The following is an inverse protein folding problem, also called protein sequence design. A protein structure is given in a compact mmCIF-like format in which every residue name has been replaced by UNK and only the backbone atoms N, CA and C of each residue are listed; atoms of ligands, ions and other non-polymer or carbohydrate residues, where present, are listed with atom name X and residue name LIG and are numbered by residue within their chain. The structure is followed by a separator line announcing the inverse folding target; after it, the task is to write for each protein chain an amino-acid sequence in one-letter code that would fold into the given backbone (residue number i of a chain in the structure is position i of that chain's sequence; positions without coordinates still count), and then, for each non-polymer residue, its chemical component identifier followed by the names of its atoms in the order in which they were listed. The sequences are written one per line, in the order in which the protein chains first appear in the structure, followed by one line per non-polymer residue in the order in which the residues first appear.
data_IF_230457566632
#
_entry.id   IF_230457566632
#
_cell.length_a   1.000
_cell.length_b   1.000
_cell.length_c   1.000
_cell.angle_alpha   90.00
_cell.angle_beta   90.00
_cell.angle_gamma   90.00
#
_symmetry.space_group_name_H-M   'P 1'
#
loop_
_entity.id
_entity.type
_entity.pdbx_description
1 polymer ?
#
# COMPACT_ATOMS: atom_id res chain seq x y z
N UNK A 1 -42.42 26.97 -68.83
CA UNK A 1 -41.31 27.12 -68.01
C UNK A 1 -41.23 25.93 -67.10
N UNK A 2 -40.95 25.08 -67.08
CA UNK A 2 -40.77 24.32 -66.51
C UNK A 2 -39.42 24.03 -64.73
N UNK A 3 -39.79 24.25 -63.85
CA UNK A 3 -38.62 24.39 -62.59
C UNK A 3 -38.61 23.05 -62.23
N UNK A 4 -37.13 22.69 -62.20
CA UNK A 4 -36.45 21.32 -61.80
C UNK A 4 -36.17 21.35 -60.39
N UNK A 5 -36.70 20.90 -59.48
CA UNK A 5 -36.32 20.89 -58.24
C UNK A 5 -35.39 19.76 -57.75
N UNK A 6 -34.11 19.92 -57.69
CA UNK A 6 -33.23 18.87 -57.11
C UNK A 6 -33.46 19.05 -55.79
N UNK A 7 -33.32 17.88 -55.48
CA UNK A 7 -33.37 17.27 -54.23
C UNK A 7 -31.89 17.25 -53.73
N UNK A 8 -31.55 17.94 -52.58
CA UNK A 8 -29.78 17.66 -52.07
C UNK A 8 -30.23 16.49 -50.49
N UNK A 9 -29.58 15.54 -51.20
CA UNK A 9 -29.95 14.23 -49.75
C UNK A 9 -28.31 14.42 -48.87
N UNK A 10 -28.72 15.33 -48.42
CA UNK A 10 -27.51 14.88 -47.30
C UNK A 10 -27.37 13.48 -46.63
N UNK A 11 -26.61 13.06 -46.94
CA UNK A 11 -25.73 11.87 -46.60
C UNK A 11 -25.23 12.17 -44.93
N UNK A 12 -25.77 11.72 -43.69
CA UNK A 12 -24.99 12.33 -42.27
C UNK A 12 -24.39 10.71 -42.30
N UNK A 13 -23.06 10.52 -42.38
CA UNK A 13 -22.27 9.94 -42.08
C UNK A 13 -21.66 10.31 -40.26
N UNK A 14 -22.73 8.81 -39.65
CA UNK A 14 -22.50 8.76 -38.67
C UNK A 14 -21.24 7.72 -37.78
N UNK A 15 -20.20 8.41 -37.54
CA UNK A 15 -18.85 8.12 -37.20
C UNK A 15 -19.03 7.42 -35.53
N UNK A 16 -19.46 6.25 -35.72
CA UNK A 16 -19.32 5.41 -34.43
C UNK A 16 -17.79 5.05 -33.93
N UNK A 17 -17.68 5.99 -32.92
CA UNK A 17 -16.45 5.79 -31.93
C UNK A 17 -16.68 4.76 -31.65
N UNK A 18 -16.05 4.11 -31.57
CA UNK A 18 -15.62 2.62 -31.16
C UNK A 18 -14.67 3.02 -29.75
N UNK A 19 -14.80 3.50 -29.00
CA UNK A 19 -14.29 3.55 -27.59
C UNK A 19 -13.77 1.79 -27.07
N UNK A 20 -12.41 1.77 -27.03
CA UNK A 20 -11.89 0.43 -26.55
C UNK A 20 -11.39 0.83 -25.79
N UNK A 21 -12.38 0.21 -24.71
CA UNK A 21 -12.05 0.04 -23.28
C UNK A 21 -10.73 -0.89 -22.99
N UNK A 22 -9.61 -0.02 -22.94
CA UNK A 22 -8.38 -0.84 -22.59
C UNK A 22 -8.91 -1.94 -21.71
N UNK A 23 -7.99 -3.70 -21.50
CA UNK A 23 -8.13 -4.04 -20.60
C UNK A 23 -8.18 -3.69 -19.00
N UNK A 24 -9.18 -4.19 -18.13
CA UNK A 24 -8.77 -3.72 -16.72
C UNK A 24 -7.40 -4.26 -16.22
N UNK A 25 -6.59 -3.89 -15.74
CA UNK A 25 -5.06 -4.25 -15.13
C UNK A 25 -5.32 -5.16 -14.80
N UNK A 26 -4.50 -6.67 -14.65
CA UNK A 26 -4.29 -7.85 -13.87
C UNK A 26 -3.76 -7.38 -12.57
N UNK A 27 -4.60 -7.84 -11.48
CA UNK A 27 -4.11 -7.25 -10.41
C UNK A 27 -3.44 -8.79 -9.86
N UNK A 28 -2.29 -9.04 -9.37
CA UNK A 28 -1.79 -10.01 -9.55
C UNK A 28 -1.37 -10.06 -8.01
N UNK A 29 -2.19 -10.03 -6.47
CA UNK A 29 -2.51 -10.01 -5.19
C UNK A 29 -2.50 -11.45 -4.93
N UNK A 30 -1.67 -12.02 -3.36
CA UNK A 30 -1.96 -12.89 -2.88
C UNK A 30 -2.03 -12.36 -1.44
N UNK A 31 -3.58 -12.38 -0.96
CA UNK A 31 -3.81 -11.89 0.24
C UNK A 31 -2.85 -12.28 1.50
N UNK A 32 -2.73 -11.09 2.13
CA UNK A 32 -2.48 -11.34 3.38
C UNK A 32 -2.99 -12.32 4.29
N UNK A 33 -2.22 -13.37 4.96
CA UNK A 33 -2.89 -14.00 5.54
C UNK A 33 -2.85 -13.13 6.98
N UNK A 34 -3.49 -13.15 7.62
CA UNK A 34 -3.93 -11.82 9.00
C UNK A 34 -3.17 -13.17 10.22
N UNK A 35 -1.84 -12.56 10.68
CA UNK A 35 -1.27 -14.25 11.15
C UNK A 35 -1.31 -13.71 12.95
N UNK A 36 -2.47 -12.79 13.24
CA UNK A 36 -2.81 -12.43 14.63
C UNK A 36 -1.83 -11.13 15.07
N UNK A 37 -2.37 -10.26 15.59
CA UNK A 37 -1.12 -9.11 15.22
C UNK A 37 0.16 -9.85 16.98
N UNK A 38 1.19 -9.49 16.55
CA UNK A 38 2.13 -10.20 16.80
C UNK A 38 2.51 -8.44 18.27
N UNK A 39 1.65 -7.83 18.20
CA UNK A 39 2.16 -6.76 18.72
C UNK A 39 1.56 -6.83 20.42
N UNK A 40 2.71 -7.21 21.33
CA UNK A 40 2.45 -7.11 22.44
C UNK A 40 1.33 -5.98 23.35
N UNK A 41 1.07 -6.14 24.39
CA UNK A 41 0.29 -4.68 25.04
C UNK A 41 1.24 -3.70 25.56
N UNK A 42 3.10 -4.27 25.64
CA UNK A 42 3.65 -2.89 25.86
C UNK A 42 4.42 -2.41 25.04
N UNK A 43 3.75 -2.43 23.44
CA UNK A 43 4.25 -1.55 22.68
C UNK A 43 3.86 -0.14 23.17
N UNK A 44 4.84 1.27 22.64
CA UNK A 44 4.51 1.92 23.36
C UNK A 44 3.50 3.08 22.75
N UNK A 45 2.04 2.42 22.26
CA UNK A 45 0.91 3.07 21.51
C UNK A 45 -0.37 2.63 22.25
N UNK A 46 -1.15 3.20 22.39
CA UNK A 46 -2.50 3.06 22.74
C UNK A 46 -3.15 1.99 21.52
N UNK A 47 -4.10 1.27 22.22
CA UNK A 47 -4.86 0.23 20.88
C UNK A 47 -5.66 1.42 19.70
N UNK A 48 -6.43 2.53 20.22
CA UNK A 48 -6.98 3.52 19.47
C UNK A 48 -5.92 4.08 18.13
N UNK A 49 -4.48 4.41 18.43
CA UNK A 49 -3.47 5.11 18.17
C UNK A 49 -3.01 3.83 16.87
N UNK A 50 -2.88 2.30 17.21
CA UNK A 50 -2.44 1.04 16.45
C UNK A 50 -3.70 1.32 15.54
N UNK A 51 -5.19 1.37 15.85
CA UNK A 51 -5.91 1.33 14.62
C UNK A 51 -5.89 2.47 13.32
N UNK A 52 -6.04 3.91 14.43
CA UNK A 52 -5.83 4.88 13.30
C UNK A 52 -4.58 4.89 12.63
N UNK A 53 -3.28 4.33 12.86
CA UNK A 53 -1.99 4.19 12.32
C UNK A 53 -2.57 3.08 11.06
N UNK A 54 -3.39 1.84 11.30
CA UNK A 54 -3.32 0.66 10.19
C UNK A 54 -4.20 1.32 9.31
N UNK A 55 -5.36 2.32 9.99
CA UNK A 55 -6.31 2.82 8.98
C UNK A 55 -5.87 3.64 7.86
N UNK A 56 -4.77 4.38 8.22
CA UNK A 56 -3.99 5.30 7.39
C UNK A 56 -3.02 4.71 6.54
N UNK A 57 -2.62 3.59 7.35
CA UNK A 57 -1.82 2.79 5.95
C UNK A 57 -2.68 1.97 5.17
N UNK A 58 -3.47 1.75 5.32
CA UNK A 58 -4.58 0.35 4.38
C UNK A 58 -4.99 1.72 3.22
N UNK A 59 -5.15 3.54 4.04
CA UNK A 59 -5.84 4.28 2.95
C UNK A 59 -4.96 4.61 1.91
N UNK A 60 -3.74 4.74 2.08
CA UNK A 60 -2.40 5.18 1.68
C UNK A 60 -2.02 3.95 0.50
N UNK A 61 -2.03 2.59 1.23
CA UNK A 61 -2.00 1.84 0.00
C UNK A 61 -3.19 1.66 -0.89
N UNK A 62 -4.07 2.00 -0.87
CA UNK A 62 -5.70 1.86 -1.52
C UNK A 62 -5.19 3.28 -2.69
N UNK A 63 -5.42 4.11 -2.00
CA UNK A 63 -4.89 5.19 -2.92
C UNK A 63 -3.29 5.19 -4.15
N UNK A 64 -2.95 4.39 -3.48
CA UNK A 64 -1.24 4.14 -4.53
C UNK A 64 -1.66 3.09 -5.47
N UNK A 65 -2.22 2.13 -5.28
CA UNK A 65 -2.85 1.18 -6.09
C UNK A 65 -3.81 1.37 -7.20
N UNK A 66 -4.59 2.75 -6.87
CA UNK A 66 -5.17 3.38 -7.81
C UNK A 66 -4.34 4.69 -8.46
N UNK A 67 -3.48 5.32 -8.06
CA UNK A 67 -3.08 6.15 -9.00
C UNK A 67 -2.12 5.89 -9.55
N UNK A 68 -1.34 4.42 -9.31
CA UNK A 68 -0.35 3.79 -10.17
C UNK A 68 -0.79 2.88 -10.91
N UNK A 69 -2.47 3.01 -11.05
CA UNK A 69 -3.18 1.91 -11.77
C UNK A 69 -2.71 0.18 -11.59
N UNK A 70 -2.46 0.16 -10.32
CA UNK A 70 -1.80 -1.68 -9.55
C UNK A 70 -0.61 -2.01 -10.09
N UNK A 71 0.47 -0.99 -10.59
CA UNK A 71 1.83 -1.23 -11.00
C UNK A 71 2.40 -2.47 -10.21
N UNK A 72 2.91 -3.21 -10.68
CA UNK A 72 3.94 -3.93 -9.91
C UNK A 72 4.39 -3.31 -8.24
N UNK A 73 5.12 -2.58 -8.75
CA UNK A 73 6.07 -1.02 -7.76
C UNK A 73 4.65 -0.98 -6.76
N UNK A 74 3.91 -0.58 -7.23
CA UNK A 74 2.28 -0.39 -6.36
C UNK A 74 1.98 -0.87 -5.25
N UNK A 75 1.72 -2.44 -5.50
CA UNK A 75 1.31 -3.82 -5.39
C UNK A 75 2.41 -4.06 -4.35
N UNK A 76 3.73 -4.19 -4.45
CA UNK A 76 4.51 -4.14 -3.05
C UNK A 76 4.84 -3.58 -2.20
N UNK A 77 4.72 -2.07 -2.54
CA UNK A 77 4.60 -1.06 -1.40
C UNK A 77 3.17 -1.08 -1.15
N UNK A 78 2.13 -1.47 -1.65
CA UNK A 78 0.35 -1.42 -0.24
C UNK A 78 0.89 -2.64 0.29
N UNK A 79 1.86 -4.21 -0.01
CA UNK A 79 2.04 -4.61 0.18
C UNK A 79 2.57 -4.87 1.85
N UNK A 80 3.52 -3.57 1.66
CA UNK A 80 4.13 -3.84 2.89
C UNK A 80 3.41 -2.60 3.67
N UNK A 81 2.56 -2.05 3.52
CA UNK A 81 1.19 -0.70 4.11
C UNK A 81 0.54 -1.77 4.87
N UNK A 82 0.16 -2.49 4.06
CA UNK A 82 -1.03 -3.64 4.30
C UNK A 82 -0.36 -4.51 5.75
N UNK A 83 0.99 -4.99 5.57
CA UNK A 83 1.10 -5.81 6.10
C UNK A 83 1.56 -5.71 7.70
N UNK A 84 1.98 -4.05 7.75
CA UNK A 84 2.37 -3.24 9.29
C UNK A 84 1.22 -2.83 9.84
N UNK A 85 -0.20 -2.58 8.48
CA UNK A 85 -1.48 -2.09 9.48
C UNK A 85 -2.10 -3.40 10.35
N UNK A 86 -2.19 -4.69 9.66
CA UNK A 86 -2.54 -5.95 9.91
C UNK A 86 -1.58 -6.70 11.82
N UNK A 87 -0.54 -6.17 11.69
CA UNK A 87 0.62 -6.25 12.87
C UNK A 87 -0.30 -5.06 13.44
N UNK A 88 -0.51 -3.74 13.54
CA UNK A 88 -0.70 -2.79 14.60
C UNK A 88 -2.12 -3.08 14.92
N UNK A 89 -3.02 -3.54 14.09
CA UNK A 89 -4.57 -3.73 14.37
C UNK A 89 -5.33 -5.11 13.69
N UNK A 90 -4.98 -6.28 13.50
CA UNK A 90 -5.20 -7.41 13.00
C UNK A 90 -6.92 -7.51 12.34
N UNK A 91 -7.60 -6.66 12.95
CA UNK A 91 -8.97 -6.35 12.93
C UNK A 91 -9.78 -4.92 12.18
N UNK A 92 -8.55 -4.69 11.68
CA UNK A 92 -9.00 -3.20 11.13
C UNK A 92 -10.10 -2.91 10.25
N UNK A 93 -11.21 -2.46 10.38
CA UNK A 93 -11.93 -2.73 8.96
C UNK A 93 -11.44 -2.19 7.79
N UNK A 94 -11.25 -0.99 7.67
CA UNK A 94 -10.18 -0.58 6.13
C UNK A 94 -9.23 -1.70 5.32
N UNK A 95 -8.33 -2.31 6.54
CA UNK A 95 -7.34 -2.73 5.75
C UNK A 95 -7.41 -4.38 5.41
N UNK A 96 -8.69 -4.84 6.54
CA UNK A 96 -9.32 -6.08 5.73
C UNK A 96 -10.09 -5.99 4.41
N UNK A 97 -10.44 -4.92 3.98
CA UNK A 97 -11.38 -4.60 3.10
C UNK A 97 -10.21 -4.17 1.62
N UNK A 98 -9.48 -3.60 2.25
CA UNK A 98 -8.36 -3.42 0.85
C UNK A 98 -7.93 -4.84 0.46
N UNK A 99 -7.09 -5.18 1.75
CA UNK A 99 -6.59 -6.73 0.95
C UNK A 99 -7.66 -7.73 0.53
N UNK A 100 -9.19 -7.58 0.98
CA UNK A 100 -9.68 -8.80 0.33
C UNK A 100 -10.49 -8.32 -0.91
N UNK A 101 -10.64 -6.76 -1.43
CA UNK A 101 -10.65 -6.47 -2.99
C UNK A 101 -9.57 -6.59 -3.85
N UNK A 102 -8.24 -6.57 -3.26
CA UNK A 102 -6.81 -6.72 -4.20
C UNK A 102 -7.05 -8.42 -4.49
N UNK A 103 -7.50 -9.16 -3.41
CA UNK A 103 -7.11 -10.34 -4.00
C UNK A 103 -8.27 -11.30 -4.39
N UNK A 104 -9.52 -10.17 -4.73
CA UNK A 104 -10.63 -10.43 -5.86
C UNK A 104 -10.13 -9.49 -6.74
N UNK A 105 -8.93 -9.56 -7.17
CA UNK A 105 -8.70 -8.78 -8.86
C UNK A 105 -9.83 -7.50 -8.88
N UNK A 106 -9.70 -6.41 -7.37
CA UNK A 106 -10.91 -5.89 -7.81
C UNK A 106 -10.51 -4.45 -7.33
N UNK A 107 -10.28 -3.35 -8.21
CA UNK A 107 -9.21 -1.69 -7.58
C UNK A 107 -10.13 -1.43 -6.09
N UNK A 108 -9.55 -1.30 -4.87
CA UNK A 108 -10.06 -0.25 -4.25
C UNK A 108 -10.74 1.16 -4.49
N UNK A 109 -11.45 1.30 -3.55
CA UNK A 109 -12.05 2.86 -3.70
C UNK A 109 -11.04 3.70 -2.98
N UNK A 110 -11.20 5.05 -3.76
CA UNK A 110 -9.93 6.07 -3.69
C UNK A 110 -10.44 6.87 -2.67
N UNK A 111 -9.49 7.14 -1.14
CA UNK A 111 -10.00 7.39 -0.43
C UNK A 111 -9.48 9.03 -0.43
N UNK A 112 -10.47 10.04 0.07
CA UNK A 112 -10.51 11.64 0.23
C UNK A 112 -10.08 11.95 1.13
N UNK A 113 -9.29 13.11 1.55
CA UNK A 113 -8.84 13.47 2.98
C UNK A 113 -7.46 13.11 3.76
N UNK A 114 -7.19 11.94 3.14
CA UNK A 114 -6.16 10.97 3.31
C UNK A 114 -4.88 11.75 3.44
N UNK A 115 -3.45 11.99 4.54
CA UNK A 115 -2.52 12.75 4.50
C UNK A 115 -1.81 12.45 3.35
N UNK A 116 -1.49 13.86 2.42
CA UNK A 116 -0.26 13.55 1.82
C UNK A 116 1.21 12.70 1.89
N UNK A 117 1.62 11.85 1.13
CA UNK A 117 2.85 10.94 1.07
C UNK A 117 3.66 11.48 1.82
N UNK A 118 4.18 13.03 1.75
CA UNK A 118 5.17 13.48 3.05
C UNK A 118 4.62 13.91 4.21
N UNK A 119 3.39 14.42 4.27
CA UNK A 119 3.15 14.06 5.45
C UNK A 119 2.73 13.37 6.76
N UNK A 120 2.62 12.27 5.92
CA UNK A 120 2.21 10.64 6.13
C UNK A 120 4.26 9.81 6.58
N UNK A 121 5.03 10.78 5.65
CA UNK A 121 6.13 9.98 6.42
C UNK A 121 6.69 10.30 7.31
N UNK A 122 6.52 11.94 7.44
CA UNK A 122 6.71 12.47 8.55
C UNK A 122 6.06 12.01 9.95
N UNK A 123 4.72 11.74 9.87
CA UNK A 123 4.43 11.33 10.74
C UNK A 123 4.79 9.74 11.39
N UNK A 124 4.90 9.02 10.31
CA UNK A 124 5.60 7.72 10.35
C UNK A 124 6.93 7.85 11.53
N UNK A 125 7.88 8.67 10.84
CA UNK A 125 9.39 9.11 11.54
C UNK A 125 8.88 9.76 12.99
N UNK A 126 8.38 10.31 13.03
CA UNK A 126 8.11 11.06 14.51
C UNK A 126 7.65 10.08 15.74
N UNK A 127 6.66 8.59 14.83
CA UNK A 127 6.08 7.88 15.61
C UNK A 127 7.64 6.47 16.09
N UNK A 128 8.52 6.78 15.10
CA UNK A 128 9.65 5.77 14.93
C UNK A 128 10.56 6.39 16.24
N UNK A 129 10.74 7.25 16.49
CA UNK A 129 11.63 8.18 17.36
C UNK A 129 10.46 8.29 18.58
N UNK A 130 9.69 8.08 18.44
CA UNK A 130 9.45 7.93 20.06
C UNK A 130 9.37 6.53 20.51
N UNK A 131 8.87 5.32 19.64
CA UNK A 131 9.31 4.18 19.94
C UNK A 131 10.31 3.79 20.69
N UNK A 132 11.67 3.89 19.54
CA UNK A 132 13.20 4.37 20.29
C UNK A 132 13.56 4.53 21.62
N UNK A 133 12.65 6.15 21.98
CA UNK A 133 13.16 6.47 23.18
C UNK A 133 12.63 6.07 24.27
N UNK A 134 11.72 5.35 24.11
CA UNK A 134 10.77 4.51 24.80
C UNK A 134 11.73 3.04 25.51
N UNK A 135 12.14 2.98 24.33
CA UNK A 135 13.10 1.65 24.21
C UNK A 135 12.29 -0.08 24.23
N UNK A 136 13.44 -0.79 24.50
CA UNK A 136 12.75 -2.55 24.10
C UNK A 136 12.23 -2.94 22.80
N UNK A 137 12.90 -4.36 22.59
CA UNK A 137 13.17 -4.47 21.26
C UNK A 137 12.12 -4.67 20.78
N UNK A 138 10.53 -4.79 21.04
CA UNK A 138 9.83 -4.68 19.98
C UNK A 138 9.32 -3.09 19.16
N UNK A 139 9.78 -2.13 20.53
CA UNK A 139 9.43 -0.80 20.05
C UNK A 139 10.70 -0.42 18.83
N UNK A 140 12.03 -0.91 19.58
CA UNK A 140 12.91 -0.92 18.24
C UNK A 140 12.68 -1.57 17.14
N UNK A 141 12.09 -2.60 16.66
CA UNK A 141 11.36 -3.79 15.57
C UNK A 141 10.62 -2.94 14.86
N UNK A 142 9.41 -2.37 15.63
CA UNK A 142 8.41 -1.27 15.14
C UNK A 142 8.89 0.03 14.50
N UNK A 143 9.36 0.85 15.18
CA UNK A 143 10.34 1.92 15.07
C UNK A 143 11.14 1.70 13.69
N UNK A 144 11.98 0.70 13.23
CA UNK A 144 12.72 0.34 12.08
C UNK A 144 11.53 -0.06 11.05
N UNK A 145 10.67 -0.64 11.01
CA UNK A 145 9.14 -0.78 10.01
C UNK A 145 8.95 0.59 9.56
N UNK A 146 8.63 1.70 10.68
CA UNK A 146 8.33 2.55 10.34
C UNK A 146 9.01 3.77 9.84
N UNK A 147 10.57 3.43 9.78
CA UNK A 147 11.36 4.63 9.52
C UNK A 147 11.45 3.61 7.86
N UNK A 148 11.39 2.13 7.27
CA UNK A 148 11.69 1.47 6.16
C UNK A 148 10.15 2.10 5.88
N UNK A 149 9.38 2.02 5.74
CA UNK A 149 8.33 3.08 5.05
C UNK A 149 7.63 4.25 4.80
N UNK A 150 8.48 4.66 5.89
CA UNK A 150 8.62 6.27 6.11
C UNK A 150 9.20 6.71 4.48
N UNK A 151 10.64 5.75 4.01
CA UNK A 151 11.48 6.48 2.93
C UNK A 151 10.76 5.86 1.87
N UNK A 152 10.05 4.36 1.86
CA UNK A 152 9.19 3.96 0.84
C UNK A 152 8.00 5.06 0.44
N UNK A 153 7.81 5.44 0.93
CA UNK A 153 6.36 6.16 1.02
C UNK A 153 6.63 7.74 0.70
N UNK A 154 8.32 8.13 1.23
CA UNK A 154 8.64 9.71 0.49
C UNK A 154 9.82 9.52 0.40
N UNK A 155 10.27 8.72 -1.09
CA UNK A 155 12.38 8.97 -1.44
C UNK A 155 12.90 10.20 -1.43
N UNK A 156 12.06 11.63 -1.17
CA UNK A 156 12.42 12.83 -1.26
C UNK A 156 12.93 12.94 0.27
N UNK A 157 12.00 12.36 1.11
CA UNK A 157 12.62 12.87 2.53
C UNK A 157 13.70 12.11 2.96
N UNK A 158 14.95 13.49 3.09
CA UNK A 158 16.14 12.76 3.40
C UNK A 158 16.26 12.57 4.35
N UNK A 159 15.53 12.63 5.63
CA UNK A 159 15.89 12.32 6.97
C UNK A 159 15.50 10.75 6.70
N UNK A 160 14.11 10.27 5.74
CA UNK A 160 13.41 9.00 6.19
C UNK A 160 14.45 8.32 5.47
N UNK A 161 15.42 8.30 4.29
CA UNK A 161 16.32 7.56 3.23
C UNK A 161 17.21 7.17 4.64
N UNK A 162 18.25 8.26 5.33
CA UNK A 162 19.06 8.60 5.44
C UNK A 162 18.47 7.76 6.92
N UNK A 163 17.86 7.74 7.72
CA UNK A 163 17.36 6.63 9.00
C UNK A 163 16.91 5.52 8.40
N UNK A 164 16.56 5.36 7.28
CA UNK A 164 16.51 3.71 6.94
C UNK A 164 17.74 2.94 6.65
N UNK A 165 18.59 3.83 5.86
CA UNK A 165 19.92 3.20 5.36
C UNK A 165 20.68 3.05 6.79
N UNK A 166 20.68 3.86 7.59
CA UNK A 166 21.41 3.48 9.06
C UNK A 166 21.08 2.21 9.56
N UNK A 167 19.63 2.23 9.92
CA UNK A 167 18.95 1.02 10.38
C UNK A 167 19.46 -0.10 9.28
N UNK A 168 19.29 -0.29 8.31
CA UNK A 168 19.94 -1.39 7.41
C UNK A 168 21.09 -1.64 7.20
N UNK A 169 22.05 -0.79 7.38
CA UNK A 169 23.50 -0.76 7.60
C UNK A 169 23.81 -1.48 9.32
N UNK A 170 23.02 -1.68 10.12
CA UNK A 170 23.00 -1.79 11.44
C UNK A 170 22.59 -2.97 11.91
N UNK A 171 21.37 -3.58 11.27
CA UNK A 171 20.42 -4.43 11.58
C UNK A 171 19.79 -5.71 10.38
N UNK A 172 20.79 -4.94 8.96
CA UNK A 172 20.20 -5.88 8.07
C UNK A 172 18.66 -5.02 7.51
N UNK A 173 18.11 -5.50 6.29
CA UNK A 173 16.88 -5.31 5.55
C UNK A 173 15.94 -5.76 6.61
N UNK A 174 14.87 -5.12 6.13
CA UNK A 174 13.42 -5.22 7.27
C UNK A 174 12.64 -6.38 6.29
N UNK A 175 12.61 -7.47 6.41
CA UNK A 175 11.71 -8.75 6.14
C UNK A 175 10.15 -8.63 6.10
N UNK A 176 9.72 -8.47 5.12
CA UNK A 176 8.66 -7.78 4.83
C UNK A 176 7.40 -9.11 4.53
N UNK A 177 8.28 -10.34 3.69
CA UNK A 177 7.49 -11.81 4.10
C UNK A 177 7.35 -12.63 5.53
N UNK A 178 8.03 -12.13 6.42
CA UNK A 178 7.48 -12.23 7.98
C UNK A 178 6.29 -11.95 8.18
N UNK A 179 6.12 -10.41 8.05
CA UNK A 179 5.22 -9.76 8.20
C UNK A 179 3.87 -9.97 7.51
N UNK A 180 3.94 -10.21 6.16
CA UNK A 180 2.88 -10.76 5.31
C UNK A 180 2.37 -12.06 5.76
N UNK A 181 2.88 -12.81 6.84
CA UNK A 181 2.86 -14.52 6.82
C UNK A 181 3.28 -15.31 5.13
N UNK A 182 3.89 -14.83 4.80
CA UNK A 182 4.50 -15.12 3.52
C UNK A 182 6.36 -16.13 4.18
N UNK A 183 5.73 -17.07 4.99
CA UNK A 183 7.23 -18.15 5.59
C UNK A 183 7.27 -18.71 4.09
N UNK A 184 8.79 -17.87 3.49
CA UNK A 184 9.68 -18.32 2.81
C UNK A 184 9.39 -19.79 2.35
N UNK A 185 9.12 -20.52 1.47
CA UNK A 185 9.52 -21.62 1.20
C UNK A 185 11.20 -21.89 1.22
N UNK A 186 12.02 -22.00 2.63
CA UNK A 186 12.80 -22.28 2.59
C UNK A 186 12.85 -23.64 1.58
N UNK A 187 14.17 -23.10 0.32
CA UNK A 187 14.32 -23.64 -0.47
C UNK A 187 15.04 -25.07 -0.22
N UNK A 188 14.23 -26.42 0.26
CA UNK A 188 15.28 -27.95 0.68
C UNK A 188 16.26 -27.21 -0.73
N UNK A 189 17.13 -26.90 -1.01
CA UNK A 189 18.29 -27.60 -1.35
C UNK A 189 19.01 -28.65 -1.06
N UNK A 190 18.69 -29.85 -1.40
CA UNK A 190 19.21 -31.22 -1.55
C UNK A 190 20.66 -31.38 -1.09
N UNK A 191 19.76 -32.63 0.19
CA UNK A 191 21.22 -33.24 0.49
C UNK A 191 20.73 -34.42 -0.47
N UNK A 192 22.32 -34.68 -1.60
CA UNK A 192 22.16 -35.95 -2.20
C UNK A 192 23.56 -36.14 -2.42
#
# INVERSE_FOLDING_TARGET
MKRSWQAVTTIWLTMLLTVSAAPAPKIEWKPIENPGGRVSRDLGMLDSERDEYATHLASQAANLVVDQKASKEALESARHMLALAFQLSPRNKRAVVVNFQLGKGLLPEKVDGVLGSQAFARLLLTRADLLEKQGGSENTSFARLFVALAAEIDPRNEDAVYASELHRLDHGPVDWNVLSGDKGKKAKEGDD
#
